data_IF_162528246733
#
_entry.id   IF_162528246733
#
_cell.length_a   1.000
_cell.length_b   1.000
_cell.length_c   1.000
_cell.angle_alpha   90.00
_cell.angle_beta   90.00
_cell.angle_gamma   90.00
#
_symmetry.space_group_name_H-M   'P 1'
#
loop_
_entity.id
_entity.type
_entity.pdbx_description
1 polymer ?
#
# COMPACT_ATOMS: atom_id res chain seq x y z
N UNK A 1 -7.69 35.92 17.70
CA UNK A 1 -7.71 34.98 16.90
C UNK A 1 -7.02 35.36 15.28
N UNK A 2 -6.20 36.56 15.11
CA UNK A 2 -5.64 37.50 14.19
C UNK A 2 -3.90 37.50 14.40
N UNK A 3 -3.67 36.84 15.14
CA UNK A 3 -2.00 36.75 15.30
C UNK A 3 -1.55 35.20 14.53
N UNK A 4 -2.19 34.94 13.84
CA UNK A 4 -1.50 33.42 13.15
C UNK A 4 -1.69 33.92 11.58
N UNK A 5 -2.16 34.95 11.14
CA UNK A 5 -1.52 35.27 9.52
C UNK A 5 -0.44 36.36 9.86
N UNK A 6 0.72 35.18 9.91
CA UNK A 6 1.99 35.25 9.83
C UNK A 6 2.20 36.00 8.15
N UNK A 7 3.06 37.00 8.39
CA UNK A 7 3.60 37.69 6.69
C UNK A 7 4.07 36.56 5.79
N UNK A 8 4.13 34.99 6.30
CA UNK A 8 4.26 33.82 5.39
C UNK A 8 2.93 33.45 4.05
N UNK A 9 1.73 33.96 4.32
CA UNK A 9 0.72 33.32 3.56
C UNK A 9 0.83 34.41 2.50
N UNK A 10 0.78 35.70 2.80
CA UNK A 10 1.44 36.36 1.67
C UNK A 10 2.09 36.53 0.70
N UNK A 11 3.52 35.79 1.01
CA UNK A 11 4.49 35.40 -0.29
C UNK A 11 4.06 34.33 -1.14
N UNK A 12 2.88 33.33 -0.33
CA UNK A 12 3.07 32.18 -0.97
C UNK A 12 1.46 31.85 -1.83
N UNK A 13 0.99 33.50 -1.76
CA UNK A 13 -0.19 33.33 -2.99
C UNK A 13 -0.06 33.09 -4.02
N UNK A 14 -0.95 32.18 -4.41
CA UNK A 14 -1.00 31.61 -5.94
C UNK A 14 -1.90 32.48 -6.88
N UNK A 15 -3.15 32.81 -6.66
CA UNK A 15 -4.22 33.47 -7.31
C UNK A 15 -5.84 33.83 -6.07
N UNK A 16 -6.72 33.66 -7.08
CA UNK A 16 -8.17 34.10 -6.51
C UNK A 16 -9.26 33.55 -7.25
N UNK A 17 -10.45 33.09 -6.49
CA UNK A 17 -11.56 32.27 -6.79
C UNK A 17 -11.72 33.23 -8.29
N UNK A 18 -12.48 32.46 -8.92
CA UNK A 18 -13.19 33.35 -9.84
C UNK A 18 -14.62 33.22 -9.86
N UNK A 19 -15.69 33.77 -10.43
CA UNK A 19 -16.79 33.74 -10.37
C UNK A 19 -17.15 32.79 -11.04
N UNK A 20 -17.68 31.46 -11.10
CA UNK A 20 -17.92 30.58 -11.32
C UNK A 20 -19.22 30.49 -12.16
N UNK A 21 -19.66 30.10 -13.01
CA UNK A 21 -20.62 29.67 -13.64
C UNK A 21 -21.45 28.10 -13.25
N UNK A 22 -21.27 27.69 -12.39
CA UNK A 22 -21.40 26.23 -12.12
C UNK A 22 -22.12 25.20 -11.97
N UNK A 23 -22.64 24.22 -11.89
CA UNK A 23 -23.35 23.22 -10.93
C UNK A 23 -22.77 22.01 -10.32
N UNK A 24 -21.84 22.18 -9.89
CA UNK A 24 -21.24 21.17 -8.61
C UNK A 24 -20.62 22.14 -7.84
N UNK A 25 -20.66 21.51 -6.57
CA UNK A 25 -20.47 22.37 -5.16
C UNK A 25 -19.11 22.06 -4.59
N UNK A 26 -18.53 21.06 -5.57
CA UNK A 26 -17.08 20.65 -4.50
C UNK A 26 -16.34 21.18 -5.22
N UNK A 27 -16.30 21.74 -6.43
CA UNK A 27 -15.34 22.17 -6.96
C UNK A 27 -15.49 23.98 -7.57
N UNK A 28 -14.20 24.45 -7.53
CA UNK A 28 -14.11 25.88 -7.77
C UNK A 28 -12.56 26.34 -9.17
N UNK A 29 -13.26 27.54 -9.71
CA UNK A 29 -12.43 27.85 -10.77
C UNK A 29 -11.63 29.33 -10.15
N UNK A 30 -10.08 29.21 -10.69
CA UNK A 30 -9.75 29.85 -9.70
C UNK A 30 -8.50 30.63 -10.94
N UNK A 31 -8.11 32.10 -10.70
CA UNK A 31 -7.02 32.30 -11.83
C UNK A 31 -5.94 32.81 -11.00
N UNK A 32 -4.88 32.34 -11.50
CA UNK A 32 -3.34 32.51 -11.11
C UNK A 32 -2.57 33.54 -11.61
N UNK A 33 -2.22 34.18 -10.04
CA UNK A 33 -1.31 35.60 -10.26
C UNK A 33 -0.27 35.57 -11.05
N UNK A 34 0.42 36.39 -11.79
CA UNK A 34 1.98 36.34 -12.89
C UNK A 34 2.54 35.66 -12.09
N UNK A 35 3.05 36.01 -10.49
CA UNK A 35 3.82 35.77 -9.51
C UNK A 35 3.57 34.16 -9.12
N UNK A 36 2.35 33.94 -9.16
CA UNK A 36 1.90 32.47 -9.02
C UNK A 36 1.87 31.12 -9.56
N UNK A 37 2.57 31.41 -11.17
CA UNK A 37 2.56 30.85 -12.34
C UNK A 37 3.42 29.56 -12.11
N UNK A 38 4.87 29.72 -11.70
CA UNK A 38 5.53 28.69 -11.77
C UNK A 38 5.20 27.59 -10.44
N UNK A 39 4.14 28.34 -10.13
CA UNK A 39 4.04 27.18 -8.52
C UNK A 39 2.60 26.80 -8.43
N UNK A 40 2.12 26.94 -9.71
CA UNK A 40 0.58 26.41 -10.18
C UNK A 40 0.73 25.26 -10.75
N UNK A 41 0.01 24.05 -10.51
CA UNK A 41 0.91 22.46 -10.91
C UNK A 41 -0.87 21.82 -10.43
N UNK A 42 -1.08 21.01 -11.34
CA UNK A 42 -1.88 20.05 -11.06
C UNK A 42 -1.50 19.10 -9.55
N UNK A 43 -2.37 18.53 -8.85
CA UNK A 43 -2.06 17.66 -7.02
C UNK A 43 -1.66 18.65 -6.56
N UNK A 44 -1.00 20.11 -6.50
CA UNK A 44 -1.14 21.23 -5.64
C UNK A 44 -1.97 21.29 -4.44
N UNK A 45 -1.69 20.99 -3.32
CA UNK A 45 -2.46 21.12 -2.58
C UNK A 45 -3.00 22.88 -1.69
N UNK A 46 -3.85 23.42 -2.01
CA UNK A 46 -3.89 24.88 -1.61
C UNK A 46 -5.00 25.23 -0.45
N UNK A 47 -4.21 26.48 0.43
CA UNK A 47 -5.56 27.03 1.14
C UNK A 47 -6.44 28.22 0.63
N UNK A 48 -7.64 28.11 1.24
CA UNK A 48 -8.53 28.97 0.03
C UNK A 48 -9.05 29.73 1.87
N UNK A 49 -8.93 31.20 1.71
CA UNK A 49 -8.83 31.81 2.56
C UNK A 49 -10.42 32.99 2.15
N UNK A 50 -11.38 32.42 2.44
CA UNK A 50 -12.47 34.09 2.44
C UNK A 50 -12.79 34.32 3.53
N UNK A 51 -12.30 35.98 3.19
CA UNK A 51 -11.96 36.54 4.06
C UNK A 51 -13.77 37.35 4.58
N UNK A 52 -14.93 37.34 3.64
CA UNK A 52 -15.65 37.81 5.03
C UNK A 52 -16.47 36.75 4.70
N UNK A 53 -16.39 35.63 4.88
CA UNK A 53 -17.03 34.42 5.48
C UNK A 53 -16.04 33.85 6.82
N UNK A 54 -15.14 34.85 7.15
CA UNK A 54 -13.75 34.51 7.76
C UNK A 54 -13.53 32.72 8.15
N UNK A 55 -13.53 31.99 6.96
CA UNK A 55 -13.80 30.68 6.94
C UNK A 55 -12.07 30.62 6.02
N UNK A 56 -11.70 29.81 6.70
CA UNK A 56 -10.63 28.87 5.55
C UNK A 56 -10.79 27.46 5.08
N UNK A 57 -10.43 27.26 3.76
CA UNK A 57 -10.94 25.88 2.89
C UNK A 57 -9.60 25.41 2.77
N UNK A 58 -9.36 24.15 2.88
CA UNK A 58 -8.24 22.98 1.83
C UNK A 58 -9.09 22.46 0.86
N UNK A 59 -7.76 22.52 -0.44
CA UNK A 59 -8.71 22.00 -1.77
C UNK A 59 -7.12 21.52 -2.47
N UNK A 60 -7.93 21.00 -3.33
CA UNK A 60 -6.30 20.39 -4.33
C UNK A 60 -6.86 20.70 -5.95
N UNK A 61 -5.42 20.86 -6.63
CA UNK A 61 -5.53 21.72 -7.48
C UNK A 61 -5.96 20.04 -8.79
N UNK A 62 -7.03 19.85 -9.32
CA UNK A 62 -7.60 18.48 -9.87
C UNK A 62 -6.96 19.01 -11.60
N UNK A 63 -7.29 19.92 -12.13
CA UNK A 63 -6.97 20.22 -13.53
C UNK A 63 -6.70 21.57 -13.81
N UNK A 64 -5.87 21.91 -14.59
CA UNK A 64 -5.03 23.08 -14.94
C UNK A 64 -3.55 22.97 -15.16
N UNK A 65 -2.53 23.45 -15.58
CA UNK A 65 -2.44 24.97 -15.68
C UNK A 65 -3.19 25.03 -17.19
N UNK A 66 -4.13 25.85 -17.27
CA UNK A 66 -4.69 26.13 -18.39
C UNK A 66 -4.28 27.37 -19.30
N UNK A 67 -3.63 28.07 -20.20
CA UNK A 67 -3.24 28.85 -20.79
C UNK A 67 -4.21 29.69 -21.60
N UNK A 68 -4.48 30.70 -21.47
CA UNK A 68 -6.00 31.18 -22.16
C UNK A 68 -5.43 32.62 -22.42
N UNK A 69 -5.05 32.56 -24.15
CA UNK A 69 -4.59 33.59 -24.46
C UNK A 69 -5.70 34.84 -24.67
N UNK A 70 -5.57 36.44 -24.12
CA UNK A 70 -5.77 37.43 -23.65
C UNK A 70 -5.97 37.98 -25.09
N UNK A 71 -7.20 38.40 -25.79
CA UNK A 71 -7.33 39.34 -26.84
C UNK A 71 -7.57 40.19 -25.99
N UNK A 72 -6.55 41.52 -25.82
CA UNK A 72 -6.70 42.60 -25.04
C UNK A 72 -6.94 43.68 -25.77
N UNK A 73 -8.44 44.36 -26.21
CA UNK A 73 -8.76 45.70 -26.77
C UNK A 73 -8.55 46.37 -25.61
N UNK A 74 -7.80 47.03 -24.97
CA UNK A 74 -7.41 48.38 -24.48
C UNK A 74 -7.28 48.08 -23.07
N UNK A 75 -5.27 47.34 -22.68
CA UNK A 75 -5.60 47.95 -20.54
C UNK A 75 -4.24 47.36 -20.88
N UNK A 76 -3.18 48.78 -20.65
CA UNK A 76 -1.85 48.48 -20.45
C UNK A 76 -1.67 47.62 -18.65
N UNK A 77 -1.09 46.16 -19.39
CA UNK A 77 -0.55 46.20 -18.22
C UNK A 77 0.56 44.66 -18.65
N UNK A 78 1.90 44.91 -17.45
CA UNK A 78 2.68 43.99 -18.26
C UNK A 78 2.85 42.90 -17.33
N UNK A 79 2.54 41.55 -18.52
CA UNK A 79 2.86 40.35 -17.84
C UNK A 79 2.68 39.43 -18.76
N UNK A 80 2.92 38.93 -20.34
CA UNK A 80 2.43 38.20 -21.22
C UNK A 80 0.81 38.06 -21.10
N UNK A 81 0.56 37.72 -22.47
CA UNK A 81 -0.46 37.99 -22.75
C UNK A 81 -1.55 36.75 -22.73
N UNK A 82 -1.78 36.16 -21.68
CA UNK A 82 -2.62 35.04 -21.40
C UNK A 82 -2.39 35.34 -19.62
N UNK A 83 -4.15 34.19 -19.41
CA UNK A 83 -3.97 34.46 -18.07
C UNK A 83 -3.83 33.04 -17.97
N UNK A 84 -3.70 32.28 -16.23
CA UNK A 84 -3.64 30.86 -16.64
C UNK A 84 -4.87 30.93 -15.34
N UNK A 85 -5.32 29.43 -15.55
CA UNK A 85 -6.45 29.29 -14.83
C UNK A 85 -6.16 27.81 -14.58
N UNK A 86 -7.10 27.27 -13.24
CA UNK A 86 -7.61 25.96 -12.88
C UNK A 86 -8.55 25.55 -11.91
N UNK A 87 -8.77 24.20 -11.52
CA UNK A 87 -9.82 24.25 -10.98
C UNK A 87 -9.32 23.07 -9.76
N UNK A 88 -10.18 24.08 -8.97
CA UNK A 88 -9.48 23.07 -7.46
C UNK A 88 -10.93 22.35 -6.78
N UNK A 89 -10.64 21.48 -6.12
CA UNK A 89 -11.38 20.16 -5.57
C UNK A 89 -11.52 21.15 -3.80
N UNK A 90 -12.89 21.04 -3.18
CA UNK A 90 -12.63 21.76 -1.92
C UNK A 90 -12.71 20.24 -1.17
N UNK A 91 -11.87 20.10 -0.49
CA UNK A 91 -11.72 18.92 0.76
C UNK A 91 -12.44 18.99 1.53
N UNK A 92 -12.33 20.34 1.97
CA UNK A 92 -13.37 20.62 3.53
C UNK A 92 -12.91 22.10 3.79
N UNK A 93 -13.50 22.45 5.35
CA UNK A 93 -13.23 23.50 5.96
C UNK A 93 -11.87 23.12 6.76
N UNK A 94 -10.85 24.33 7.03
CA UNK A 94 -10.26 24.35 8.45
C UNK A 94 -11.01 24.65 9.80
N UNK A 95 -10.76 23.78 10.41
CA UNK A 95 -10.94 24.33 12.30
C UNK A 95 -9.59 24.57 12.68
N UNK A 96 -9.64 25.41 13.34
CA UNK A 96 -8.88 25.82 13.96
C UNK A 96 -7.31 25.70 13.53
N UNK A 97 -6.95 25.50 12.04
CA UNK A 97 -6.10 25.66 11.86
C UNK A 97 -5.17 24.02 11.35
N UNK A 98 -5.94 23.23 12.34
CA UNK A 98 -5.56 21.60 12.42
C UNK A 98 -6.50 20.51 11.71
N UNK A 99 -7.73 20.81 12.01
CA UNK A 99 -8.62 19.39 11.57
C UNK A 99 -9.32 20.03 10.20
N UNK A 100 -9.62 18.55 9.07
CA UNK A 100 -10.38 19.47 8.02
C UNK A 100 -11.95 18.98 8.54
N UNK A 101 -12.75 19.56 8.28
CA UNK A 101 -14.14 19.66 8.74
C UNK A 101 -14.48 19.07 7.07
N UNK A 102 -15.75 18.57 6.90
CA UNK A 102 -17.21 19.02 5.73
C UNK A 102 -17.48 20.15 5.92
N UNK A 103 -17.68 20.75 5.11
CA UNK A 103 -17.79 22.03 4.76
C UNK A 103 -19.25 21.77 3.41
N UNK A 104 -20.77 22.81 4.40
CA UNK A 104 -21.69 23.37 3.75
C UNK A 104 -21.73 24.00 2.68
N UNK A 105 -20.50 25.14 3.01
CA UNK A 105 -20.45 26.44 2.35
C UNK A 105 -19.42 26.16 1.16
N UNK A 106 -19.02 27.23 0.29
CA UNK A 106 -18.14 27.33 -1.18
C UNK A 106 -17.57 28.94 -0.60
N UNK A 107 -15.72 28.71 -0.79
CA UNK A 107 -14.95 29.98 -1.14
C UNK A 107 -16.15 30.98 -2.25
N UNK A 108 -16.10 32.32 -1.53
CA UNK A 108 -16.38 33.40 -2.81
C UNK A 108 -15.74 33.79 -3.55
N UNK A 109 -16.42 34.39 -4.41
CA UNK A 109 -15.21 34.77 -5.51
C UNK A 109 -14.74 35.93 -4.67
N UNK A 110 -13.53 35.90 -5.61
CA UNK A 110 -12.33 36.69 -4.87
C UNK A 110 -11.45 36.27 -3.68
N UNK A 111 -11.77 35.27 -3.66
CA UNK A 111 -11.61 34.65 -2.32
C UNK A 111 -9.63 34.27 -2.43
N UNK A 112 -8.71 34.72 -1.29
CA UNK A 112 -7.14 34.01 -2.00
C UNK A 112 -7.03 32.88 -1.52
N UNK A 113 -6.36 32.53 -2.53
CA UNK A 113 -6.05 30.97 -2.81
C UNK A 113 -4.31 31.11 -2.70
N UNK A 114 -3.93 30.43 -1.91
CA UNK A 114 -2.10 30.18 -1.56
C UNK A 114 -1.63 28.87 -1.85
N UNK A 115 -0.40 28.46 -1.92
CA UNK A 115 -0.08 27.02 -1.68
C UNK A 115 0.08 26.64 -0.23
N UNK A 116 -0.55 25.45 0.36
CA UNK A 116 -0.74 24.90 1.25
C UNK A 116 0.78 24.89 1.99
N UNK A 117 1.05 25.27 3.10
CA UNK A 117 2.29 24.80 3.76
C UNK A 117 2.80 23.41 4.16
N UNK A 118 3.87 22.67 3.60
CA UNK A 118 4.16 21.72 3.91
C UNK A 118 4.17 20.58 5.09
N UNK A 119 4.82 21.40 6.02
CA UNK A 119 4.70 21.04 7.64
C UNK A 119 3.40 21.01 7.79
N UNK A 120 2.74 21.96 7.82
CA UNK A 120 1.24 21.95 8.23
C UNK A 120 0.37 20.98 7.28
N UNK A 121 0.67 20.33 6.39
CA UNK A 121 -0.46 19.33 5.81
C UNK A 121 0.42 18.02 5.91
N UNK A 122 1.27 18.01 6.42
CA UNK A 122 1.81 16.44 7.37
C UNK A 122 0.99 17.13 8.59
N UNK A 123 1.01 17.23 9.45
CA UNK A 123 0.31 17.95 10.30
C UNK A 123 -1.29 17.56 9.94
N UNK A 124 -1.83 17.97 9.56
CA UNK A 124 -3.23 18.08 9.10
C UNK A 124 -3.70 16.94 8.86
N UNK A 125 -3.21 15.87 7.94
CA UNK A 125 -3.42 14.77 7.34
C UNK A 125 -2.68 13.84 8.20
N UNK A 126 -2.07 13.90 9.52
CA UNK A 126 -1.76 13.12 10.47
C UNK A 126 -0.43 12.26 10.46
N UNK A 127 0.09 12.38 8.57
CA UNK A 127 1.50 12.08 8.62
C UNK A 127 2.38 12.26 9.31
N UNK A 128 2.38 11.31 10.27
CA UNK A 128 3.42 10.87 11.55
C UNK A 128 3.57 9.77 12.08
N UNK A 129 5.03 9.21 12.40
CA UNK A 129 5.13 7.94 12.65
C UNK A 129 6.51 7.50 12.00
N UNK A 130 6.26 6.36 12.07
CA UNK A 130 7.55 5.29 11.46
C UNK A 130 7.66 4.29 10.29
N UNK A 131 6.51 4.24 9.73
CA UNK A 131 6.03 3.59 8.86
C UNK A 131 5.66 4.36 7.06
N UNK A 132 7.19 4.52 6.45
CA UNK A 132 7.50 5.31 5.55
C UNK A 132 6.56 4.64 4.14
N UNK A 133 5.77 4.79 3.90
CA UNK A 133 4.85 4.65 2.00
C UNK A 133 5.68 5.39 1.33
N UNK A 134 6.46 6.69 1.04
CA UNK A 134 6.43 7.05 -0.13
C UNK A 134 6.45 8.85 0.34
N UNK A 135 6.69 9.45 -0.68
CA UNK A 135 6.25 10.46 -0.78
C UNK A 135 4.96 11.54 -1.54
N UNK A 136 4.13 12.70 -1.13
CA UNK A 136 3.31 13.11 -2.57
C UNK A 136 4.26 13.85 -3.53
N UNK A 137 3.55 13.42 -4.94
CA UNK A 137 4.31 13.44 -5.74
C UNK A 137 4.91 14.96 -6.13
N UNK A 138 4.36 16.09 -5.85
CA UNK A 138 4.65 17.49 -6.29
C UNK A 138 5.34 18.21 -5.35
N UNK A 139 5.21 17.87 -3.95
CA UNK A 139 5.89 18.33 -2.97
C UNK A 139 7.23 17.93 -2.64
N UNK A 140 7.56 17.14 -3.34
CA UNK A 140 8.90 16.17 -2.92
C UNK A 140 8.97 16.11 -1.78
N UNK A 141 8.28 16.26 -0.68
CA UNK A 141 9.10 16.76 0.72
C UNK A 141 7.96 16.52 1.80
N UNK A 142 6.65 15.97 1.32
CA UNK A 142 5.59 15.80 2.34
C UNK A 142 5.72 14.08 1.93
N UNK A 143 6.31 13.56 3.03
CA UNK A 143 6.41 12.29 3.33
C UNK A 143 4.88 11.37 4.07
N UNK A 144 4.57 10.58 3.40
CA UNK A 144 3.36 9.57 3.45
C UNK A 144 4.14 8.62 4.43
N UNK A 145 3.68 9.00 5.53
CA UNK A 145 4.66 8.46 6.79
C UNK A 145 3.35 8.30 7.95
N UNK A 146 3.15 7.34 8.27
CA UNK A 146 2.45 6.91 9.57
C UNK A 146 2.97 6.36 11.02
N UNK A 147 2.19 6.35 11.97
CA UNK A 147 2.24 5.74 13.11
C UNK A 147 1.90 3.63 13.11
N UNK A 148 3.35 3.01 12.88
CA UNK A 148 2.60 1.55 12.74
C UNK A 148 2.07 0.79 14.38
N UNK A 149 2.02 1.73 15.34
CA UNK A 149 0.82 1.34 16.45
C UNK A 149 -0.12 2.04 16.67
N UNK A 150 -0.75 2.87 15.45
CA UNK A 150 -1.77 3.25 15.75
C UNK A 150 -2.94 2.47 14.54
N UNK A 151 -3.46 1.94 15.44
CA UNK A 151 -4.82 0.61 14.75
C UNK A 151 -5.90 0.96 13.91
N UNK A 152 -5.89 2.33 13.57
CA UNK A 152 -6.21 2.69 12.88
C UNK A 152 -5.97 3.19 11.54
N UNK A 153 -5.02 3.50 11.23
CA UNK A 153 -3.27 3.63 10.72
C UNK A 153 -3.61 2.89 9.08
N UNK A 154 -3.11 0.86 9.80
CA UNK A 154 -3.11 0.59 8.61
C UNK A 154 -4.56 -0.34 9.05
N UNK A 155 -5.96 -0.22 8.61
CA UNK A 155 -6.83 -1.11 8.43
C UNK A 155 -6.68 -2.45 8.40
N UNK A 156 -7.37 -3.49 9.04
CA UNK A 156 -6.74 -4.79 9.24
C UNK A 156 -6.30 -5.32 7.95
N UNK A 157 -7.30 -4.73 6.54
CA UNK A 157 -6.87 -6.03 5.13
C UNK A 157 -6.34 -4.66 4.40
N UNK A 158 -5.36 -4.53 3.82
CA UNK A 158 -4.99 -3.47 2.71
C UNK A 158 -5.25 -4.28 1.56
N UNK A 159 -5.40 -3.38 0.25
CA UNK A 159 -5.96 -4.01 -1.10
C UNK A 159 -4.36 -3.08 -1.75
N UNK A 160 -4.15 -3.69 -2.32
CA UNK A 160 -2.88 -2.88 -3.43
C UNK A 160 -3.50 -3.33 -5.13
N UNK A 161 -3.69 -2.64 -5.84
CA UNK A 161 -4.74 -2.52 -7.45
C UNK A 161 -3.80 -1.61 -8.21
N UNK A 162 -3.36 -2.04 -9.58
CA UNK A 162 -2.70 -1.28 -10.10
C UNK A 162 -2.50 -2.32 -11.28
N UNK A 163 -2.12 -1.83 -12.69
CA UNK A 163 -2.18 -2.83 -13.60
C UNK A 163 -0.69 -3.37 -14.04
N UNK A 164 0.03 -4.29 -15.07
CA UNK A 164 1.57 -4.80 -15.39
C UNK A 164 1.77 -3.50 -15.42
N UNK A 165 2.74 -3.54 -14.49
CA UNK A 165 4.23 -2.55 -14.42
C UNK A 165 3.81 -1.31 -14.09
N UNK A 166 2.76 -0.96 -12.69
CA UNK A 166 2.66 -0.29 -12.18
C UNK A 166 3.07 0.08 -10.82
N UNK A 167 3.74 -0.86 -10.63
CA UNK A 167 4.96 -0.82 -9.28
C UNK A 167 4.02 -1.60 -8.50
N UNK A 168 3.25 -2.35 -8.45
CA UNK A 168 2.34 -3.45 -7.41
C UNK A 168 3.22 -3.38 -6.54
N UNK A 169 3.94 -4.88 -7.03
CA UNK A 169 5.15 -5.47 -6.46
C UNK A 169 6.15 -4.93 -5.52
N UNK A 170 6.37 -3.33 -6.21
CA UNK A 170 7.46 -2.91 -5.61
C UNK A 170 6.58 -2.06 -4.21
N UNK A 171 5.66 -1.64 -4.45
CA UNK A 171 4.84 -1.37 -2.94
C UNK A 171 4.44 -2.13 -2.26
N UNK A 172 4.44 -3.30 -2.55
CA UNK A 172 4.05 -4.36 -1.51
C UNK A 172 5.15 -4.29 -0.73
N UNK A 173 6.70 -4.68 -1.75
CA UNK A 173 7.88 -4.83 -0.91
C UNK A 173 8.16 -4.01 -0.11
N UNK A 174 8.01 -2.64 -0.15
CA UNK A 174 7.74 -1.63 0.77
C UNK A 174 7.60 -1.71 1.90
N UNK A 175 6.00 -2.20 1.72
CA UNK A 175 4.98 -2.30 2.77
C UNK A 175 5.60 -3.85 3.76
N UNK A 176 6.04 -4.54 3.31
CA UNK A 176 6.70 -5.63 3.99
C UNK A 176 7.98 -5.26 4.75
N UNK A 177 8.70 -4.66 3.68
CA UNK A 177 9.82 -4.00 4.73
C UNK A 177 9.95 -2.97 6.02
N UNK A 178 8.58 -2.01 5.86
CA UNK A 178 8.11 -1.31 7.10
C UNK A 178 7.55 -1.48 7.91
N UNK A 179 6.79 -2.77 7.70
CA UNK A 179 5.96 -3.71 8.41
C UNK A 179 7.04 -4.69 9.79
N UNK A 180 8.33 -5.40 8.81
CA UNK A 180 9.26 -5.95 9.71
C UNK A 180 10.28 -4.66 10.36
N UNK A 181 10.27 -3.36 10.11
CA UNK A 181 10.94 -2.59 10.79
C UNK A 181 10.48 -2.52 12.05
N UNK A 182 9.20 -2.23 11.53
CA UNK A 182 7.94 -1.92 13.06
C UNK A 182 7.66 -3.15 14.25
N UNK A 183 8.41 -4.25 13.26
CA UNK A 183 8.45 -5.61 14.36
C UNK A 183 7.42 -6.31 14.09
N UNK A 184 7.13 -6.39 12.86
CA UNK A 184 5.71 -7.31 12.57
C UNK A 184 6.18 -8.95 12.33
N UNK A 185 5.19 -9.47 12.21
CA UNK A 185 5.97 -11.18 11.75
C UNK A 185 4.98 -10.65 10.38
N UNK A 186 5.95 -11.11 9.19
CA UNK A 186 5.32 -10.81 7.60
C UNK A 186 5.35 -12.11 7.30
N UNK A 187 4.12 -12.94 6.53
CA UNK A 187 4.19 -13.94 5.69
C UNK A 187 3.32 -13.66 4.39
N UNK A 188 4.09 -14.00 3.79
CA UNK A 188 3.80 -13.97 1.98
C UNK A 188 3.27 -15.34 1.72
N UNK A 189 2.42 -14.99 0.27
CA UNK A 189 2.12 -16.45 -0.55
C UNK A 189 2.09 -15.69 -1.75
N UNK A 190 3.49 -16.30 -2.23
CA UNK A 190 4.31 -15.60 -3.61
C UNK A 190 3.94 -16.72 -4.78
N UNK A 191 3.00 -16.00 -5.40
CA UNK A 191 2.67 -16.87 -6.74
C UNK A 191 3.64 -16.55 -7.54
N UNK A 192 4.10 -15.51 -8.42
CA UNK A 192 5.38 -15.60 -9.09
C UNK A 192 6.41 -15.47 -8.61
N UNK A 193 6.95 -15.43 -7.29
CA UNK A 193 8.29 -15.79 -6.92
C UNK A 193 8.77 -14.15 -7.47
N UNK A 194 8.52 -13.20 -7.08
CA UNK A 194 8.81 -11.72 -7.47
C UNK A 194 10.04 -11.01 -6.08
N UNK A 195 9.08 -12.18 -4.57
CA UNK A 195 9.90 -12.00 -2.96
C UNK A 195 10.99 -13.12 -2.45
N UNK A 196 11.48 -13.65 -3.81
CA UNK A 196 12.55 -14.72 -3.59
C UNK A 196 13.34 -14.83 -2.78
N UNK A 197 14.17 -13.34 -2.90
CA UNK A 197 15.26 -12.69 -3.07
C UNK A 197 15.56 -11.10 -2.16
N UNK A 198 14.29 -11.15 -1.24
CA UNK A 198 14.15 -10.04 -1.03
C UNK A 198 15.71 -10.12 0.83
N UNK A 199 15.82 -11.34 0.67
CA UNK A 199 16.84 -11.50 1.82
C UNK A 199 18.37 -10.71 1.09
N UNK A 200 18.60 -10.57 -0.53
CA UNK A 200 19.39 -10.07 -0.79
C UNK A 200 19.56 -8.28 -1.65
N UNK A 201 20.29 -7.66 -1.17
CA UNK A 201 20.35 -6.04 -1.54
C UNK A 201 20.27 -5.84 -3.11
N UNK A 202 19.47 -5.18 -3.65
CA UNK A 202 19.63 -4.55 -5.37
C UNK A 202 21.17 -4.83 -5.53
N UNK A 203 21.50 -5.19 -6.84
CA UNK A 203 22.32 -4.72 -7.21
C UNK A 203 22.43 -3.53 -8.95
N UNK A 204 20.97 -3.29 -9.03
CA UNK A 204 20.50 -2.34 -9.65
C UNK A 204 21.25 -0.98 -9.23
N UNK A 205 22.22 -0.63 -10.16
CA UNK A 205 22.76 0.53 -10.12
C UNK A 205 22.24 2.31 -10.14
N UNK A 206 21.29 1.69 -10.87
CA UNK A 206 20.17 2.63 -11.04
C UNK A 206 19.40 3.36 -9.67
N UNK A 207 18.85 2.07 -9.29
CA UNK A 207 18.16 2.16 -7.55
C UNK A 207 18.91 1.68 -6.74
N UNK A 208 19.98 1.82 -6.46
CA UNK A 208 21.33 2.05 -5.31
C UNK A 208 21.43 3.71 -5.55
N UNK A 209 21.35 4.43 -6.73
CA UNK A 209 21.79 6.10 -6.74
C UNK A 209 20.80 6.32 -6.27
N UNK A 210 19.21 6.22 -6.85
CA UNK A 210 18.19 6.85 -5.94
C UNK A 210 17.75 6.71 -4.62
N UNK A 211 18.17 5.45 -4.18
CA UNK A 211 17.93 5.28 -2.80
C UNK A 211 18.80 6.11 -2.33
N UNK A 212 20.57 6.25 -2.68
CA UNK A 212 21.20 7.33 -1.57
C UNK A 212 20.86 8.39 -1.46
N UNK A 213 20.40 8.95 -3.30
CA UNK A 213 20.18 10.65 -3.35
C UNK A 213 18.80 10.88 -3.00
N UNK A 214 17.56 10.20 -2.93
CA UNK A 214 16.22 10.85 -2.84
C UNK A 214 15.81 10.27 -1.23
N UNK A 215 16.68 9.26 -0.73
CA UNK A 215 15.92 8.68 0.68
C UNK A 215 17.37 8.31 1.37
N UNK A 216 18.77 8.82 1.30
CA UNK A 216 19.48 8.48 2.54
C UNK A 216 19.79 6.83 2.92
N UNK A 217 19.56 6.03 2.10
CA UNK A 217 19.15 4.72 2.38
C UNK A 217 20.33 4.13 1.48
N UNK A 218 20.59 2.84 2.13
CA UNK A 218 21.47 1.99 1.30
C UNK A 218 20.94 0.40 0.79
N UNK A 219 20.92 -0.22 -0.30
CA UNK A 219 20.73 -1.45 -0.31
C UNK A 219 21.04 -2.57 1.06
N UNK A 220 19.71 -2.94 1.40
CA UNK A 220 20.04 -3.97 2.83
C UNK A 220 19.24 -5.15 1.76
N UNK A 221 19.56 -6.34 2.46
CA UNK A 221 18.41 -7.33 2.26
C UNK A 221 17.91 -7.82 3.52
N UNK A 222 16.81 -8.20 3.86
CA UNK A 222 16.16 -8.66 5.30
C UNK A 222 16.71 -10.17 5.59
N UNK A 223 17.22 -9.76 6.88
CA UNK A 223 17.87 -10.63 7.40
C UNK A 223 17.45 -11.64 8.16
N UNK A 224 15.85 -11.33 8.74
CA UNK A 224 15.64 -13.28 9.16
C UNK A 224 14.60 -13.59 8.50
N UNK A 225 14.85 -13.79 7.09
CA UNK A 225 14.16 -14.63 5.95
C UNK A 225 13.93 -16.18 5.95
N UNK A 226 13.02 -16.33 5.64
CA UNK A 226 12.89 -18.01 5.48
C UNK A 226 11.75 -17.90 4.12
N UNK A 227 12.91 -18.68 3.21
CA UNK A 227 12.30 -18.99 2.05
C UNK A 227 11.64 -20.46 2.30
N UNK A 228 10.13 -21.04 1.67
CA UNK A 228 9.09 -22.20 1.61
C UNK A 228 8.77 -22.10 0.39
N UNK A 229 9.64 -23.25 -0.41
CA UNK A 229 8.73 -23.96 -1.62
C UNK A 229 8.36 -25.24 -1.85
N UNK A 230 6.95 -25.14 -2.27
CA UNK A 230 6.50 -26.43 -2.83
C UNK A 230 7.76 -27.54 -3.41
N UNK A 231 7.97 -28.67 -2.65
CA UNK A 231 8.66 -29.55 -2.80
C UNK A 231 9.28 -29.76 -4.16
N UNK A 232 8.30 -29.30 -5.45
CA UNK A 232 8.14 -29.89 -6.61
C UNK A 232 8.75 -28.96 -7.88
N UNK A 233 8.76 -27.41 -6.78
CA UNK A 233 9.21 -26.03 -7.15
C UNK A 233 10.91 -25.62 -6.92
N UNK A 234 11.30 -24.82 -7.99
CA UNK A 234 12.40 -24.32 -7.88
C UNK A 234 12.55 -23.05 -7.93
N UNK A 235 12.74 -22.21 -6.82
CA UNK A 235 12.82 -20.53 -6.53
C UNK A 235 14.14 -20.24 -7.53
N UNK A 236 15.00 -21.30 -7.67
CA UNK A 236 16.42 -20.65 -7.87
C UNK A 236 17.32 -19.56 -6.68
N UNK A 237 16.98 -19.68 -5.29
CA UNK A 237 17.18 -18.86 -4.24
C UNK A 237 17.15 -20.09 -3.49
N UNK A 238 18.10 -19.82 -1.88
CA UNK A 238 18.24 -20.99 -1.05
C UNK A 238 16.82 -21.14 -0.12
N UNK A 239 16.45 -22.41 -0.36
CA UNK A 239 14.90 -22.31 0.55
C UNK A 239 14.92 -23.74 1.18
N UNK A 240 13.36 -23.88 2.29
CA UNK A 240 13.77 -25.04 2.35
C UNK A 240 11.90 -25.71 1.64
N UNK A 241 12.42 -26.61 1.63
CA UNK A 241 11.17 -27.51 0.76
C UNK A 241 9.78 -27.87 1.42
N UNK A 242 8.79 -27.61 1.25
CA UNK A 242 7.74 -28.32 1.95
C UNK A 242 6.61 -28.76 1.01
N UNK A 243 5.89 -29.66 2.03
CA UNK A 243 4.59 -30.31 1.26
C UNK A 243 3.73 -30.01 2.22
N UNK A 244 2.04 -30.06 1.73
CA UNK A 244 1.08 -30.39 2.94
C UNK A 244 0.60 -32.17 2.13
N UNK A 245 0.89 -32.57 3.19
CA UNK A 245 0.07 -34.40 2.74
C UNK A 245 -1.31 -34.01 2.72
N UNK A 246 -1.37 -34.94 1.81
CA UNK A 246 -3.39 -34.87 1.15
C UNK A 246 -4.05 -35.55 2.82
N UNK A 247 -3.12 -36.56 3.46
CA UNK A 247 -3.56 -36.98 4.74
C UNK A 247 -3.88 -36.21 6.03
N UNK A 248 -3.12 -34.84 5.51
CA UNK A 248 -3.30 -33.71 6.50
C UNK A 248 -4.27 -32.77 6.39
N UNK A 249 -5.08 -32.56 4.95
CA UNK A 249 -6.13 -32.00 4.50
C UNK A 249 -7.43 -32.44 4.79
N UNK A 250 -8.00 -31.58 5.35
CA UNK A 250 -9.86 -32.16 5.49
C UNK A 250 -10.24 -33.00 4.30
N UNK A 251 -11.02 -33.98 4.03
CA UNK A 251 -11.62 -33.90 2.87
C UNK A 251 -12.08 -33.06 2.03
N UNK A 252 -13.10 -31.92 2.45
CA UNK A 252 -13.58 -31.19 1.76
C UNK A 252 -12.88 -30.43 0.87
N UNK A 253 -11.57 -29.64 1.95
CA UNK A 253 -10.24 -28.98 1.52
C UNK A 253 -9.67 -29.43 -0.27
N UNK A 254 -9.74 -31.38 -0.31
CA UNK A 254 -8.60 -31.85 -1.73
C UNK A 254 -10.19 -31.80 -2.59
N UNK A 255 -11.41 -31.84 -1.86
CA UNK A 255 -12.68 -32.31 -2.67
C UNK A 255 -12.65 -30.47 -3.59
N UNK A 256 -12.87 -29.36 -2.57
CA UNK A 256 -12.92 -28.14 -3.38
C UNK A 256 -11.40 -27.64 -4.56
N UNK A 257 -10.20 -28.30 -3.80
CA UNK A 257 -9.11 -28.08 -4.57
C UNK A 257 -9.68 -29.36 -6.15
N UNK A 258 -9.78 -30.19 -6.21
CA UNK A 258 -9.84 -31.24 -7.15
C UNK A 258 -10.82 -30.43 -7.97
N UNK A 259 -11.91 -29.64 -7.50
CA UNK A 259 -12.90 -29.35 -8.35
C UNK A 259 -13.80 -30.94 -8.14
N UNK A 260 -14.29 -31.39 -7.11
CA UNK A 260 -15.28 -32.67 -7.50
C UNK A 260 -16.54 -31.92 -7.13
N UNK A 261 -17.42 -33.20 -8.15
CA UNK A 261 -18.72 -33.16 -7.73
C UNK A 261 -19.30 -33.38 -6.51
N UNK A 262 -20.55 -32.86 -6.39
CA UNK A 262 -21.14 -33.10 -4.87
C UNK A 262 -21.01 -34.75 -4.93
N UNK A 263 -21.19 -35.90 -5.75
CA UNK A 263 -21.44 -37.24 -5.79
C UNK A 263 -19.63 -37.92 -5.70
N UNK A 264 -18.74 -36.65 -6.17
CA UNK A 264 -17.56 -37.26 -5.55
C UNK A 264 -16.61 -37.17 -4.49
N UNK A 265 -17.71 -35.87 -3.68
CA UNK A 265 -17.10 -35.17 -2.62
C UNK A 265 -17.87 -35.95 -1.67
N UNK A 266 -18.93 -36.66 -1.64
CA UNK A 266 -19.57 -37.73 -1.22
C UNK A 266 -18.92 -38.80 -0.75
N UNK A 267 -18.53 -39.73 -2.16
CA UNK A 267 -17.70 -40.66 -2.28
C UNK A 267 -16.54 -40.53 -1.80
N UNK A 268 -15.96 -39.80 -2.05
CA UNK A 268 -14.50 -39.37 -1.17
C UNK A 268 -14.45 -39.25 0.44
N UNK A 269 -15.47 -38.51 0.96
CA UNK A 269 -15.90 -38.24 2.07
C UNK A 269 -15.81 -39.81 2.72
N UNK A 270 -16.79 -40.74 2.42
CA UNK A 270 -17.33 -41.44 2.59
C UNK A 270 -15.79 -43.02 2.81
N UNK A 271 -14.92 -43.00 1.70
CA UNK A 271 -13.89 -43.82 1.22
C UNK A 271 -13.12 -43.26 2.59
N UNK A 272 -12.55 -41.87 3.03
CA UNK A 272 -11.58 -40.99 3.81
C UNK A 272 -12.08 -41.66 5.35
N UNK A 273 -13.48 -41.20 5.47
CA UNK A 273 -13.93 -41.78 7.16
C UNK A 273 -13.79 -43.25 7.00
N UNK A 274 -14.23 -44.29 6.37
CA UNK A 274 -13.83 -45.75 6.55
C UNK A 274 -12.16 -45.77 6.20
N UNK A 275 -11.39 -45.25 5.63
CA UNK A 275 -10.41 -45.88 5.75
C UNK A 275 -9.48 -45.60 7.48
N UNK A 276 -9.68 -44.04 7.85
CA UNK A 276 -9.01 -43.60 8.64
C UNK A 276 -9.94 -44.24 10.26
N UNK A 277 -11.81 -44.82 10.10
CA UNK A 277 -12.17 -45.87 11.26
C UNK A 277 -11.32 -46.77 10.93
N UNK A 278 -11.08 -47.98 9.96
CA UNK A 278 -9.86 -48.78 9.72
C UNK A 278 -8.77 -48.72 10.79
N UNK A 279 -8.22 -47.99 9.81
CA UNK A 279 -6.69 -47.68 10.55
C UNK A 279 -7.11 -47.62 12.28
N UNK A 280 -7.96 -46.76 12.80
CA UNK A 280 -8.22 -46.61 14.36
C UNK A 280 -8.26 -47.97 14.95
N UNK A 281 -8.95 -49.04 14.23
CA UNK A 281 -9.17 -50.23 14.57
C UNK A 281 -8.14 -51.70 14.74
N UNK A 282 -7.35 -51.05 13.60
CA UNK A 282 -6.55 -51.89 13.42
C UNK A 282 -5.03 -51.46 14.35
N UNK A 283 -5.18 -50.39 14.55
CA UNK A 283 -3.82 -49.89 15.51
C UNK A 283 -4.36 -50.30 16.71
N UNK A 284 -5.77 -50.44 17.35
CA UNK A 284 -6.31 -50.92 18.88
C UNK A 284 -6.17 -52.43 18.78
N UNK A 285 -6.15 -53.14 17.74
CA UNK A 285 -5.71 -54.73 17.74
C UNK A 285 -4.40 -54.76 18.02
N UNK A 286 -3.18 -54.04 17.39
CA UNK A 286 -2.17 -54.13 17.85
C UNK A 286 -1.93 -53.48 18.92
N UNK A 287 -2.23 -52.57 19.54
CA UNK A 287 -1.86 -52.57 21.06
C UNK A 287 -2.50 -53.14 22.10
N UNK A 288 -3.55 -54.30 21.84
CA UNK A 288 -4.33 -55.37 22.24
C UNK A 288 -3.41 -56.37 22.08
N UNK A 289 -2.43 -56.88 21.21
CA UNK A 289 -1.81 -58.18 20.29
C UNK A 289 -0.26 -57.60 21.33
N UNK A 290 0.39 -56.70 21.66
CA UNK A 290 1.33 -56.61 22.46
C UNK A 290 1.56 -57.60 23.79
N UNK A 291 2.59 -58.44 23.71
CA UNK A 291 3.11 -59.65 24.55
C UNK A 291 2.45 -59.47 26.08
N UNK A 292 2.16 -60.62 26.56
CA UNK A 292 3.02 -60.62 28.25
C UNK A 292 3.77 -60.89 28.46
N UNK A 293 4.54 -60.33 29.34
CA UNK A 293 5.49 -59.72 29.76
C UNK A 293 6.51 -59.59 28.85
N UNK A 294 6.21 -57.97 30.10
CA UNK A 294 8.09 -57.08 30.17
C UNK A 294 7.17 -56.35 31.33
N UNK A 295 7.84 -56.48 32.34
CA UNK A 295 8.09 -55.45 33.34
C UNK A 295 8.72 -54.46 33.10
N UNK A 296 8.98 -53.21 32.99
CA UNK A 296 10.01 -52.32 33.91
C UNK A 296 11.17 -52.19 32.95
N UNK A 297 11.20 -51.25 31.97
CA UNK A 297 12.62 -49.75 32.00
C UNK A 297 11.94 -48.84 31.37
N UNK A 298 12.44 -47.03 32.30
CA UNK A 298 12.06 -46.26 31.29
C UNK A 298 13.15 -45.90 29.91
N UNK A 299 12.68 -45.98 29.60
CA UNK A 299 13.40 -45.54 27.55
C UNK A 299 13.19 -44.20 27.91
N UNK A 300 14.52 -43.47 28.07
CA UNK A 300 14.72 -42.02 27.70
C UNK A 300 14.05 -41.54 26.41
N UNK A 301 13.79 -40.66 26.42
CA UNK A 301 13.18 -39.83 25.01
C UNK A 301 14.38 -39.04 24.56
N UNK A 302 15.04 -39.37 23.29
CA UNK A 302 16.25 -38.35 22.73
C UNK A 302 15.44 -37.24 22.57
N UNK A 303 15.61 -36.33 23.04
CA UNK A 303 15.30 -34.70 22.63
C UNK A 303 15.17 -34.42 21.03
N UNK A 304 14.43 -34.62 20.20
CA UNK A 304 13.72 -33.78 19.39
C UNK A 304 13.79 -32.31 19.57
N UNK A 305 15.02 -31.43 19.35
CA UNK A 305 14.28 -29.37 19.79
C UNK A 305 12.72 -29.39 19.22
N UNK A 306 11.95 -30.00 19.92
CA UNK A 306 10.17 -28.42 19.78
C UNK A 306 10.97 -27.39 20.00
N UNK A 307 10.93 -26.53 18.55
CA UNK A 307 11.21 -24.45 19.00
C UNK A 307 9.56 -24.57 19.32
N UNK A 308 9.73 -24.87 20.75
CA UNK A 308 8.06 -23.85 21.38
C UNK A 308 9.27 -22.34 21.67
N UNK A 309 9.00 -21.68 20.46
CA UNK A 309 8.70 -20.29 21.00
C UNK A 309 7.07 -19.29 20.89
N UNK A 310 7.27 -19.18 22.13
CA UNK A 310 6.29 -18.54 22.99
C UNK A 310 6.39 -17.35 22.01
N UNK A 311 5.12 -16.90 21.24
CA UNK A 311 5.11 -15.26 20.78
C UNK A 311 4.74 -14.61 21.90
N UNK A 312 5.83 -13.56 21.58
CA UNK A 312 5.63 -12.59 22.62
C UNK A 312 4.86 -11.67 22.26
N UNK A 313 3.39 -11.46 23.74
CA UNK A 313 2.04 -11.21 23.53
C UNK A 313 2.68 -9.49 23.06
N UNK A 314 2.48 -9.10 21.73
CA UNK A 314 2.18 -7.80 21.19
C UNK A 314 2.66 -7.68 19.65
N UNK A 315 2.94 -8.74 18.87
CA UNK A 315 3.12 -8.51 17.41
C UNK A 315 2.05 -8.61 16.65
N UNK A 316 2.01 -7.21 16.08
CA UNK A 316 0.41 -7.58 14.72
C UNK A 316 1.31 -8.76 13.64
N UNK A 317 0.46 -9.40 12.94
CA UNK A 317 0.86 -10.17 11.92
C UNK A 317 0.14 -9.56 11.18
N UNK A 318 0.90 -8.93 9.93
CA UNK A 318 0.58 -8.82 8.84
C UNK A 318 0.79 -9.87 7.56
N UNK A 319 -0.61 -10.34 7.26
CA UNK A 319 -0.57 -10.80 5.97
C UNK A 319 -0.88 -10.53 4.52
N UNK A 320 0.15 -10.31 3.62
CA UNK A 320 0.14 -9.57 2.85
C UNK A 320 -0.14 -10.45 1.09
N UNK A 321 -1.79 -10.61 1.12
CA UNK A 321 -1.52 -11.50 -0.04
C UNK A 321 -1.79 -10.36 -1.33
N UNK A 322 -0.97 -10.29 -1.86
CA UNK A 322 -0.78 -9.84 -3.34
C UNK A 322 -1.67 -10.97 -4.25
N UNK A 323 -2.79 -10.31 -4.80
CA UNK A 323 -3.77 -11.16 -5.40
C UNK A 323 -3.78 -10.48 -6.95
N UNK A 324 -3.04 -11.13 -8.14
CA UNK A 324 -3.21 -10.62 -9.29
C UNK A 324 -4.74 -10.66 -10.00
N UNK A 325 -4.76 -9.84 -10.78
CA UNK A 325 -6.07 -9.76 -11.54
C UNK A 325 -5.76 -10.54 -12.72
N UNK A 326 -7.19 -11.71 -13.13
CA UNK A 326 -6.22 -12.53 -14.22
C UNK A 326 -6.28 -11.64 -15.71
N UNK A 327 -5.12 -11.42 -16.24
CA UNK A 327 -4.78 -11.22 -17.40
C UNK A 327 -6.13 -11.60 -18.50
N UNK A 328 -6.48 -10.75 -19.18
CA UNK A 328 -7.90 -11.10 -20.05
C UNK A 328 -6.99 -12.26 -21.20
N UNK A 329 -7.20 -13.19 -21.51
CA UNK A 329 -7.07 -14.81 -22.21
C UNK A 329 -6.96 -14.06 -23.56
N UNK A 330 -6.29 -13.62 -24.31
CA UNK A 330 -5.59 -13.64 -25.69
C UNK A 330 -4.88 -14.40 -25.99
N UNK A 331 -5.28 -15.83 -26.26
CA UNK A 331 -4.72 -16.77 -27.27
C UNK A 331 -3.67 -17.30 -27.20
N UNK A 332 -3.56 -18.59 -26.88
CA UNK A 332 -2.47 -19.92 -27.16
C UNK A 332 -1.76 -19.48 -28.12
N UNK A 333 -0.10 -19.48 -27.48
CA UNK A 333 1.02 -19.55 -28.58
C UNK A 333 2.15 -20.15 -27.66
N UNK A 334 2.33 -21.21 -27.38
CA UNK A 334 3.34 -21.56 -26.91
C UNK A 334 4.93 -20.88 -27.70
N UNK A 335 5.65 -20.04 -26.78
CA UNK A 335 6.93 -19.64 -26.78
C UNK A 335 7.79 -19.74 -25.68
N UNK A 336 8.82 -20.94 -26.77
CA UNK A 336 10.32 -20.82 -26.28
C UNK A 336 11.16 -19.84 -25.41
N UNK A 337 11.98 -20.31 -24.99
CA UNK A 337 12.51 -18.78 -24.06
C UNK A 337 13.45 -18.07 -25.64
N UNK A 338 13.68 -16.61 -25.73
CA UNK A 338 14.68 -16.47 -26.31
C UNK A 338 16.17 -16.17 -25.61
N UNK A 339 17.18 -16.46 -26.26
CA UNK A 339 18.69 -16.08 -26.16
C UNK A 339 18.93 -14.72 -26.26
N UNK A 340 19.50 -13.73 -25.25
CA UNK A 340 19.69 -12.28 -25.39
C UNK A 340 21.34 -12.45 -25.99
N UNK A 341 21.49 -12.31 -26.91
CA UNK A 341 22.74 -11.43 -27.55
C UNK A 341 22.81 -11.02 -28.22
N UNK A 342 22.48 -9.20 -27.77
CA UNK A 342 22.97 -8.50 -29.21
C UNK A 342 22.99 -7.20 -27.85
#
# INVERSE_FOLDING_TARGET
>A
MNEHRTSIDVERRIGRVRTDHGTNNAAIEITVSDEGRDHFRRDLYVGIYDSEQKIEFIGRVVAGPFHRGGNNPGGNDSGHGYTVEGTVEIMGQLEDARRIRPTATRPRPMSEVYAFEQDRLQDLLGMKGDFHMGRLAESGRVEVIADSSDKGFLPRNIGIFGTVGSGKSNTAQVMMEEALDAGWAVVVVDVEGEYARMNEPTDDQKLIELLRDNYDTRPAGVADFKLFEPASGNSGADSAPFKVPISAMRPEVVSDILNFTDAQSRMYEAVTRSATGRNAYLSRQENRRGRPGAAGAPSSVPNGRTITGSPAPGGAAVAVAVEADPAEDESGAFRRPYNLQD
#
